data_IF_332898350695
#
_entry.id   IF_332898350695
#
_cell.length_a   1.000
_cell.length_b   1.000
_cell.length_c   1.000
_cell.angle_alpha   90.00
_cell.angle_beta   90.00
_cell.angle_gamma   90.00
#
_symmetry.space_group_name_H-M   'P 1'
#
loop_
_entity.id
_entity.type
_entity.pdbx_description
1 polymer ?
#
# COMPACT_ATOMS: atom_id res chain seq x y z
N UNK A 1 23.91 9.34 61.75
CA UNK A 1 22.94 9.05 60.72
C UNK A 1 22.35 9.21 60.00
N UNK A 2 23.17 9.73 58.79
CA UNK A 2 22.58 10.54 57.80
C UNK A 2 21.51 10.65 56.91
N UNK A 3 20.24 11.17 57.02
CA UNK A 3 18.97 10.99 56.23
C UNK A 3 19.13 10.96 54.93
N UNK A 4 20.42 11.30 54.34
CA UNK A 4 20.55 11.26 52.35
C UNK A 4 20.82 9.79 52.02
N UNK A 5 21.01 8.89 53.25
CA UNK A 5 21.07 7.53 52.38
C UNK A 5 20.11 6.72 52.30
N UNK A 6 18.45 6.89 52.51
CA UNK A 6 17.15 6.70 52.20
C UNK A 6 16.62 7.14 51.17
N UNK A 7 17.20 8.01 50.21
CA UNK A 7 16.70 7.87 49.29
C UNK A 7 16.98 7.71 47.73
N UNK A 8 18.60 6.96 47.78
CA UNK A 8 19.15 6.53 46.98
C UNK A 8 19.01 4.91 46.77
N UNK A 9 18.11 4.15 47.88
CA UNK A 9 17.49 2.87 48.19
C UNK A 9 16.55 2.67 46.56
N UNK A 10 15.99 3.32 46.77
CA UNK A 10 14.24 3.18 45.78
C UNK A 10 14.59 3.75 44.40
N UNK A 11 15.36 3.98 44.31
CA UNK A 11 15.93 4.08 42.55
C UNK A 11 16.26 2.96 41.93
N UNK A 12 16.68 2.11 42.61
CA UNK A 12 16.77 0.22 41.80
C UNK A 12 15.33 -0.28 41.63
N UNK A 13 14.33 0.28 42.29
CA UNK A 13 12.66 -0.19 42.01
C UNK A 13 12.27 0.46 41.20
N UNK A 14 12.35 1.69 40.89
CA UNK A 14 11.98 2.56 39.85
C UNK A 14 12.56 2.06 38.46
N UNK A 15 13.87 1.89 38.39
CA UNK A 15 14.59 0.80 37.36
C UNK A 15 13.80 -0.02 36.71
N UNK A 16 13.29 -1.03 37.68
CA UNK A 16 12.76 -2.25 37.35
C UNK A 16 11.29 -2.04 37.15
N UNK A 17 10.67 -0.71 37.79
CA UNK A 17 9.17 -0.79 37.21
C UNK A 17 9.14 -0.01 35.69
N UNK A 18 10.30 0.82 35.65
CA UNK A 18 10.02 1.89 34.53
C UNK A 18 10.53 0.47 33.30
N UNK A 19 11.45 -0.18 33.24
CA UNK A 19 11.88 -1.27 32.75
C UNK A 19 10.54 -2.36 32.25
N UNK A 20 10.04 -2.38 33.26
CA UNK A 20 8.36 -3.47 33.17
C UNK A 20 7.58 -2.55 32.17
N UNK A 21 7.46 -1.34 32.40
CA UNK A 21 7.04 -1.12 31.55
C UNK A 21 7.30 -0.32 29.80
N UNK A 22 8.67 -0.21 30.13
CA UNK A 22 9.36 -0.21 28.73
C UNK A 22 8.78 -1.91 27.99
N UNK A 23 9.48 -2.90 28.74
CA UNK A 23 9.21 -3.83 27.85
C UNK A 23 7.73 -4.27 27.53
N UNK A 24 6.34 -3.49 28.48
CA UNK A 24 5.56 -3.86 27.98
C UNK A 24 5.06 -3.31 26.63
N UNK A 25 5.51 -2.17 26.36
CA UNK A 25 5.58 -1.03 25.24
C UNK A 25 6.19 -2.52 24.15
N UNK A 26 7.45 -2.35 24.36
CA UNK A 26 8.31 -3.13 23.39
C UNK A 26 7.11 -4.63 22.78
N UNK A 27 6.80 -5.66 24.24
CA UNK A 27 6.31 -6.82 23.83
C UNK A 27 4.79 -5.99 22.87
N UNK A 28 4.20 -4.80 22.92
CA UNK A 28 2.74 -4.90 22.32
C UNK A 28 2.48 -4.06 21.65
N UNK A 29 4.02 -3.30 21.45
CA UNK A 29 4.29 -2.70 19.56
C UNK A 29 4.83 -3.31 19.11
N UNK A 30 6.23 -3.63 19.16
CA UNK A 30 7.25 -4.45 18.29
C UNK A 30 6.12 -5.54 17.96
N UNK A 31 5.47 -6.42 18.08
CA UNK A 31 4.39 -7.17 17.31
C UNK A 31 3.68 -7.03 16.44
N UNK A 32 2.81 -5.73 16.83
CA UNK A 32 2.44 -4.93 15.46
C UNK A 32 3.69 -3.88 14.52
N UNK A 33 4.39 -3.98 14.48
CA UNK A 33 5.28 -3.41 13.71
C UNK A 33 5.69 -4.58 12.80
N UNK A 34 6.14 -5.59 13.47
CA UNK A 34 6.61 -7.22 12.42
C UNK A 34 5.23 -7.82 11.88
N UNK A 35 4.12 -7.47 12.25
CA UNK A 35 2.91 -8.47 12.19
C UNK A 35 2.03 -7.30 11.05
N UNK A 36 2.38 -5.96 11.33
CA UNK A 36 1.88 -4.78 10.44
C UNK A 36 1.60 -5.09 9.05
N UNK A 37 2.22 -6.05 8.41
CA UNK A 37 1.82 -6.48 7.23
C UNK A 37 0.63 -7.23 7.21
N UNK A 38 -0.13 -7.94 8.20
CA UNK A 38 -1.45 -8.55 7.99
C UNK A 38 -2.50 -7.74 9.06
N UNK A 39 -2.29 -6.83 10.18
CA UNK A 39 -3.21 -6.45 10.26
C UNK A 39 -3.06 -4.76 10.70
N UNK A 40 -3.41 -3.71 10.11
CA UNK A 40 -2.68 -2.28 9.27
C UNK A 40 -2.92 -1.32 10.72
N UNK A 41 -2.18 -1.35 11.44
CA UNK A 41 -1.65 0.43 12.15
C UNK A 41 -0.96 1.32 12.10
N UNK A 42 -0.55 1.11 10.47
CA UNK A 42 0.20 2.08 9.60
C UNK A 42 -1.29 3.51 9.35
N UNK A 43 -1.15 4.18 9.56
CA UNK A 43 -2.09 5.19 8.81
C UNK A 43 -2.13 5.11 7.32
N UNK A 44 -1.99 3.88 6.51
CA UNK A 44 -2.27 4.19 5.57
C UNK A 44 -4.01 3.65 5.52
N UNK A 45 -4.80 4.85 5.36
CA UNK A 45 -6.12 5.05 5.16
C UNK A 45 -6.71 4.03 4.26
N UNK A 46 -6.89 2.94 4.43
CA UNK A 46 -7.64 1.53 3.57
C UNK A 46 -9.08 2.18 2.70
N UNK A 47 -9.77 1.64 1.81
CA UNK A 47 -10.16 2.43 0.99
C UNK A 47 -11.64 1.31 1.28
N UNK A 48 -10.72 0.17 1.07
CA UNK A 48 -11.34 -1.25 1.03
C UNK A 48 -10.26 -2.80 1.40
N UNK A 49 -10.97 -3.40 1.60
CA UNK A 49 -10.19 -4.60 1.68
C UNK A 49 -10.44 -5.74 0.94
N UNK A 50 -10.00 -6.36 0.50
CA UNK A 50 -9.83 -7.42 -0.75
C UNK A 50 -9.64 -9.07 -0.34
N UNK A 51 -9.83 -9.52 0.01
CA UNK A 51 -9.11 -11.42 0.87
C UNK A 51 -7.77 -11.06 1.63
N UNK A 52 -8.12 -10.28 2.67
CA UNK A 52 -7.05 -9.65 3.56
C UNK A 52 -6.13 -8.59 2.66
N UNK A 53 -6.66 -8.08 1.47
CA UNK A 53 -5.30 -7.10 0.83
C UNK A 53 -6.29 -5.73 0.77
N UNK A 54 -5.74 -4.87 1.11
CA UNK A 54 -6.14 -3.56 1.47
C UNK A 54 -5.83 -2.70 0.28
N UNK A 55 -6.99 -2.35 -0.09
CA UNK A 55 -6.90 -1.08 -1.59
C UNK A 55 -6.44 0.61 -1.09
N UNK A 56 -5.10 0.51 -0.66
CA UNK A 56 -5.00 2.28 -0.07
C UNK A 56 -5.53 3.08 -0.68
N UNK A 57 -5.76 4.29 0.02
CA UNK A 57 -6.16 5.91 -0.37
C UNK A 57 -4.74 5.80 -1.65
N UNK A 58 -3.80 5.36 -1.35
CA UNK A 58 -2.56 5.77 -2.58
C UNK A 58 -3.17 5.02 -4.22
N UNK A 59 -3.65 4.36 -4.15
CA UNK A 59 -3.98 3.59 -4.91
C UNK A 59 -5.18 4.30 -6.06
N UNK A 60 -6.12 3.94 -5.08
CA UNK A 60 -7.38 4.83 -5.68
C UNK A 60 -6.72 6.54 -6.19
N UNK A 61 -5.92 6.89 -5.30
CA UNK A 61 -5.30 8.06 -6.04
C UNK A 61 -4.92 8.41 -7.33
N UNK A 62 -3.94 7.57 -6.90
CA UNK A 62 -3.50 7.15 -8.67
C UNK A 62 -4.21 6.41 -9.71
N UNK A 63 -5.79 5.74 -9.56
CA UNK A 63 -6.16 5.19 -10.14
C UNK A 63 -7.13 6.94 -11.31
N UNK A 64 -7.64 7.21 -9.86
CA UNK A 64 -8.46 8.69 -10.44
C UNK A 64 -7.51 9.84 -11.35
N UNK A 65 -6.30 9.77 -10.78
CA UNK A 65 -5.69 10.65 -11.91
C UNK A 65 -4.98 10.01 -13.30
N UNK A 66 -4.95 8.91 -13.00
CA UNK A 66 -4.92 8.17 -14.74
C UNK A 66 -6.75 8.12 -15.42
N UNK A 67 -7.44 7.89 -14.58
CA UNK A 67 -8.90 8.28 -15.07
C UNK A 67 -9.26 10.05 -16.21
N UNK A 68 -8.62 10.40 -14.94
CA UNK A 68 -8.84 11.83 -15.02
C UNK A 68 -7.96 12.76 -16.62
N UNK A 69 -6.55 11.91 -16.54
CA UNK A 69 -5.95 11.64 -17.62
C UNK A 69 -6.30 11.25 -18.75
N UNK A 70 -6.81 10.58 -18.70
CA UNK A 70 -7.33 9.49 -20.27
C UNK A 70 -8.58 10.71 -20.29
N UNK A 71 -9.56 11.16 -19.61
CA UNK A 71 -10.80 11.99 -20.03
C UNK A 71 -10.48 13.09 -20.31
N UNK A 72 -9.24 13.67 -19.92
CA UNK A 72 -8.69 15.24 -20.22
C UNK A 72 -7.97 15.34 -22.02
N UNK A 73 -7.58 13.54 -22.20
CA UNK A 73 -7.41 13.81 -23.48
C UNK A 73 -8.30 13.30 -24.60
N UNK A 74 -9.39 12.80 -24.35
CA UNK A 74 -10.71 12.57 -25.07
C UNK A 74 -11.53 14.36 -24.83
N UNK A 75 -11.51 14.44 -24.29
CA UNK A 75 -12.96 15.66 -24.09
C UNK A 75 -12.27 17.03 -23.91
N UNK A 76 -10.84 17.44 -23.74
CA UNK A 76 -9.88 18.28 -23.75
C UNK A 76 -9.99 19.21 -22.19
N UNK A 77 -9.25 19.95 -22.10
CA UNK A 77 -8.84 20.66 -20.89
C UNK A 77 -10.02 21.50 -20.20
N UNK A 78 -11.57 21.65 -20.56
CA UNK A 78 -12.75 22.43 -20.35
C UNK A 78 -13.93 20.91 -19.29
N UNK A 79 -12.96 19.99 -19.23
CA UNK A 79 -13.88 18.63 -18.16
C UNK A 79 -14.17 19.56 -16.53
N UNK A 80 -15.20 19.83 -16.17
CA UNK A 80 -15.46 19.79 -15.29
C UNK A 80 -15.28 18.96 -14.03
N UNK A 81 -14.56 18.60 -13.13
CA UNK A 81 -14.13 18.09 -12.20
C UNK A 81 -15.15 17.97 -10.81
N UNK A 82 -16.33 18.90 -11.16
CA UNK A 82 -17.19 18.90 -10.52
C UNK A 82 -18.28 17.85 -10.59
N UNK A 83 -18.23 18.28 -11.91
CA UNK A 83 -19.78 17.00 -12.93
C UNK A 83 -19.18 15.48 -12.90
N UNK A 84 -17.61 14.70 -12.49
CA UNK A 84 -17.30 14.03 -12.41
C UNK A 84 -17.45 13.51 -11.10
N UNK A 85 -17.12 14.10 -9.78
CA UNK A 85 -17.91 14.55 -8.76
C UNK A 85 -19.16 13.44 -8.43
N UNK A 86 -20.32 14.55 -8.95
CA UNK A 86 -21.76 14.18 -8.70
C UNK A 86 -21.89 12.59 -10.00
N UNK A 87 -21.45 12.39 -10.98
CA UNK A 87 -21.28 11.37 -11.08
C UNK A 87 -20.76 10.18 -10.32
N UNK A 88 -20.60 10.03 -9.42
CA UNK A 88 -19.94 8.93 -8.65
C UNK A 88 -18.65 8.55 -9.19
N UNK A 89 -17.76 8.83 -9.94
CA UNK A 89 -16.91 8.31 -10.81
C UNK A 89 -15.66 7.70 -9.38
N UNK A 90 -16.22 8.54 -8.23
CA UNK A 90 -15.02 7.53 -7.06
C UNK A 90 -15.37 6.18 -7.18
N UNK A 91 -16.48 6.12 -6.82
CA UNK A 91 -17.19 4.84 -6.56
C UNK A 91 -16.96 3.44 -7.54
N UNK A 92 -17.37 3.99 -8.95
CA UNK A 92 -16.51 3.18 -9.71
C UNK A 92 -15.06 2.85 -10.20
N UNK A 93 -14.59 3.63 -9.92
CA UNK A 93 -13.03 3.49 -9.30
C UNK A 93 -12.75 2.69 -8.53
N UNK A 94 -13.58 2.61 -7.49
CA UNK A 94 -13.53 1.54 -5.59
C UNK A 94 -13.94 0.54 -6.24
N UNK A 95 -15.01 0.48 -7.18
CA UNK A 95 -15.41 -0.95 -7.44
C UNK A 95 -14.41 -2.12 -8.22
N UNK A 96 -13.91 -1.03 -9.44
CA UNK A 96 -13.56 -1.58 -10.52
C UNK A 96 -11.93 -2.28 -9.91
N UNK A 97 -11.42 -1.34 -8.35
CA UNK A 97 -10.20 -1.48 -8.33
C UNK A 97 -10.53 -2.85 -7.06
N UNK A 98 -11.51 -3.29 -6.56
CA UNK A 98 -12.17 -4.48 -6.53
C UNK A 98 -12.55 -5.67 -7.00
N UNK A 99 -13.21 -4.99 -8.38
CA UNK A 99 -13.05 -6.25 -8.66
C UNK A 99 -11.42 -6.84 -9.90
N UNK A 100 -10.90 -5.90 -9.90
CA UNK A 100 -9.60 -6.42 -10.24
C UNK A 100 -8.91 -7.05 -9.39
N UNK A 101 -8.56 -6.87 -7.95
CA UNK A 101 -8.11 -7.55 -7.07
C UNK A 101 -8.89 -8.78 -6.67
N UNK A 102 -10.10 -9.13 -6.99
CA UNK A 102 -10.91 -10.12 -6.37
C UNK A 102 -10.96 -10.81 -7.77
N UNK A 103 -10.89 -10.32 -8.85
CA UNK A 103 -10.21 -11.21 -9.80
C UNK A 103 -8.65 -11.84 -9.76
N UNK A 104 -7.36 -11.54 -9.36
CA UNK A 104 -6.37 -11.51 -9.20
C UNK A 104 -6.18 -12.27 -7.95
N UNK A 105 -7.26 -12.16 -6.67
CA UNK A 105 -7.09 -13.12 -5.71
C UNK A 105 -7.41 -14.77 -6.41
N UNK A 106 -8.19 -14.74 -6.83
CA UNK A 106 -9.59 -16.16 -7.90
C UNK A 106 -8.11 -16.32 -8.33
N UNK A 107 -7.81 -15.69 -9.32
CA UNK A 107 -6.05 -16.48 -10.08
C UNK A 107 -5.28 -16.93 -9.51
N UNK A 108 -4.44 -16.32 -8.32
CA UNK A 108 -3.62 -16.66 -7.65
C UNK A 108 -4.53 -18.33 -6.76
N UNK A 109 -5.58 -18.40 -6.20
CA UNK A 109 -6.04 -19.29 -5.81
C UNK A 109 -6.39 -20.80 -6.90
N UNK A 110 -6.58 -20.08 -8.10
CA UNK A 110 -6.45 -21.30 -8.94
C UNK A 110 -4.96 -21.67 -9.90
N UNK A 111 -4.22 -21.08 -8.94
CA UNK A 111 -2.72 -21.45 -9.23
C UNK A 111 -2.47 -20.47 -11.06
N UNK A 112 -3.02 -19.68 -11.07
CA UNK A 112 -2.55 -18.97 -12.51
C UNK A 112 -1.75 -18.36 -11.70
N UNK A 113 -0.39 -18.20 -12.48
CA UNK A 113 1.03 -17.81 -12.41
C UNK A 113 1.22 -17.23 -13.80
N UNK A 114 1.94 -15.81 -14.25
CA UNK A 114 2.49 -15.81 -15.35
C UNK A 114 3.64 -16.85 -14.81
N UNK A 115 4.79 -16.57 -15.97
CA UNK A 115 6.30 -16.69 -15.78
C UNK A 115 7.22 -15.53 -16.35
N UNK A 116 8.40 -16.18 -15.55
CA UNK A 116 9.11 -14.84 -16.16
C UNK A 116 9.37 -14.85 -17.47
N UNK A 117 9.47 -16.01 -18.22
CA UNK A 117 9.79 -15.67 -19.90
C UNK A 117 8.26 -15.06 -20.38
N UNK A 118 7.13 -15.49 -20.13
CA UNK A 118 6.06 -14.73 -20.76
C UNK A 118 6.25 -13.37 -20.15
N UNK A 119 6.28 -12.65 -19.08
CA UNK A 119 6.40 -11.35 -18.82
C UNK A 119 7.16 -10.89 -19.78
N UNK A 120 8.63 -11.73 -19.54
CA UNK A 120 9.48 -10.74 -20.60
C UNK A 120 9.09 -10.44 -22.18
N UNK A 121 8.70 -11.76 -22.50
CA UNK A 121 7.98 -11.33 -24.07
C UNK A 121 6.93 -10.92 -24.15
N UNK A 122 6.16 -10.50 -23.17
CA UNK A 122 5.34 -9.33 -23.15
C UNK A 122 5.53 -8.02 -23.31
N UNK A 123 6.55 -7.50 -22.66
CA UNK A 123 7.35 -6.62 -22.33
C UNK A 123 8.12 -6.39 -23.77
N UNK A 124 8.80 -7.34 -24.00
CA UNK A 124 9.64 -6.94 -25.35
C UNK A 124 8.65 -6.59 -26.83
N UNK A 125 7.51 -6.85 -26.60
CA UNK A 125 6.10 -7.07 -27.69
C UNK A 125 5.63 -5.66 -27.92
N UNK A 126 6.10 -4.38 -26.49
CA UNK A 126 5.23 -3.29 -26.40
C UNK A 126 6.28 -2.16 -27.38
N UNK A 127 5.32 -1.64 -27.66
CA UNK A 127 5.73 -0.80 -28.78
C UNK A 127 6.29 0.38 -28.10
N UNK A 128 6.23 0.75 -27.23
CA UNK A 128 6.36 2.05 -26.25
C UNK A 128 8.00 1.86 -25.73
N UNK A 129 8.20 0.61 -25.94
CA UNK A 129 9.62 0.33 -25.60
C UNK A 129 10.95 -0.22 -26.42
N UNK A 130 9.98 -0.11 -28.23
CA UNK A 130 10.65 -0.59 -28.92
C UNK A 130 11.63 0.60 -29.77
N UNK A 131 12.56 1.00 -30.19
CA UNK A 131 13.75 2.01 -31.13
C UNK A 131 13.17 1.21 -32.26
N UNK A 132 13.26 1.31 -33.26
CA UNK A 132 13.51 0.97 -34.66
C UNK A 132 13.38 -0.75 -34.93
N UNK A 133 12.17 -1.10 -34.06
CA UNK A 133 11.91 -2.53 -34.10
C UNK A 133 13.49 -3.55 -33.15
N UNK A 134 13.68 -2.67 -32.81
CA UNK A 134 14.55 -3.08 -31.19
C UNK A 134 14.16 -3.02 -29.98
N UNK A 135 14.20 -3.67 -29.18
CA UNK A 135 14.07 -2.94 -27.98
C UNK A 135 15.13 -2.44 -27.15
N UNK A 136 14.68 -1.36 -26.56
CA UNK A 136 15.69 -0.02 -25.76
C UNK A 136 15.92 -1.19 -24.23
N UNK A 137 17.19 -1.01 -24.39
CA UNK A 137 17.68 -1.77 -23.42
C UNK A 137 18.70 -3.36 -23.03
N UNK A 138 18.56 -4.07 -24.11
CA UNK A 138 19.37 -5.33 -24.58
C UNK A 138 21.01 -5.03 -24.33
N UNK A 139 21.70 -4.07 -24.64
CA UNK A 139 22.82 -3.41 -24.51
C UNK A 139 23.59 -3.93 -23.18
N UNK A 140 24.31 -4.78 -22.43
CA UNK A 140 25.30 -4.53 -21.46
C UNK A 140 26.40 -5.88 -22.13
#
# INVERSE_FOLDING_TARGET
MTMLDRMRRHRSWLKWSLALVVLAFILLYIPGFFRGSANGAGLKDAVATVDGRDITVSQFRRAYQRQMQQYRASYGANMDERLLKQLGIDQRIVQQLVEEEAAVAEARRLGVTASDEEVTQRILAIPAFQENGQFIGYDK
#
